data_IF_457185734790
#
_entry.id   IF_457185734790
#
_cell.length_a   1.000
_cell.length_b   1.000
_cell.length_c   1.000
_cell.angle_alpha   90.00
_cell.angle_beta   90.00
_cell.angle_gamma   90.00
#
_symmetry.space_group_name_H-M   'P 1'
#
loop_
_entity.id
_entity.type
_entity.pdbx_description
1 polymer ?
#
# COMPACT_ATOMS: atom_id res chain seq x y z
N UNK A 1 34.56 40.24 23.15
CA UNK A 1 33.95 41.63 23.03
C UNK A 1 33.20 40.83 21.40
N UNK A 2 31.34 41.46 20.99
CA UNK A 2 30.90 40.84 20.16
C UNK A 2 31.38 41.69 19.19
N UNK A 3 31.03 41.18 17.65
CA UNK A 3 30.33 41.62 16.68
C UNK A 3 30.24 40.78 15.30
N UNK A 4 28.76 40.66 15.10
CA UNK A 4 27.89 40.38 13.84
C UNK A 4 27.80 41.42 13.17
N UNK A 5 28.29 41.08 11.75
CA UNK A 5 27.03 42.30 10.95
C UNK A 5 26.11 40.87 10.28
N UNK A 6 24.64 41.39 9.92
CA UNK A 6 23.49 40.86 9.54
C UNK A 6 24.53 41.34 7.96
N UNK A 7 24.38 40.38 6.72
CA UNK A 7 24.30 41.03 5.18
C UNK A 7 23.36 40.24 5.08
N UNK A 8 21.90 41.41 4.19
CA UNK A 8 20.57 41.13 3.96
C UNK A 8 21.05 40.32 2.49
N UNK A 9 20.75 39.65 2.30
CA UNK A 9 20.66 38.77 0.50
C UNK A 9 19.46 39.64 -0.32
N UNK A 10 19.13 40.42 -0.47
CA UNK A 10 18.23 40.36 -1.85
C UNK A 10 19.07 40.86 -3.23
N UNK A 11 19.42 39.99 -3.67
CA UNK A 11 19.18 39.82 -5.29
C UNK A 11 18.30 39.26 -6.43
N UNK A 12 17.64 40.37 -7.15
CA UNK A 12 16.38 39.97 -7.95
C UNK A 12 17.35 39.75 -9.73
N UNK A 13 16.42 38.92 -10.45
CA UNK A 13 16.38 39.26 -12.09
C UNK A 13 16.93 37.87 -12.93
N UNK A 14 16.15 37.61 -13.97
CA UNK A 14 16.34 37.37 -15.21
C UNK A 14 16.77 36.12 -16.10
N UNK A 15 15.92 35.33 -15.70
CA UNK A 15 16.21 34.38 -17.06
C UNK A 15 15.62 34.52 -18.44
N UNK A 16 16.38 34.29 -19.44
CA UNK A 16 16.38 35.34 -20.29
C UNK A 16 15.09 34.55 -21.52
N UNK A 17 14.10 35.13 -22.01
CA UNK A 17 13.25 34.47 -23.17
C UNK A 17 14.60 34.81 -24.47
N UNK A 18 14.48 33.38 -25.26
CA UNK A 18 15.67 33.55 -26.23
C UNK A 18 14.53 32.69 -27.12
N UNK A 19 13.49 33.52 -28.31
CA UNK A 19 13.11 32.66 -29.52
C UNK A 19 14.16 32.81 -30.75
N UNK A 20 14.36 31.69 -30.94
CA UNK A 20 14.68 31.61 -32.70
C UNK A 20 13.98 30.97 -33.52
N UNK A 21 13.86 31.80 -35.00
CA UNK A 21 12.87 31.72 -35.95
C UNK A 21 12.85 29.96 -36.90
N UNK A 22 11.95 29.26 -37.41
CA UNK A 22 11.51 28.58 -38.45
C UNK A 22 12.18 28.72 -39.68
N UNK A 23 12.35 27.70 -40.41
CA UNK A 23 11.94 27.40 -42.03
C UNK A 23 10.80 26.24 -41.84
N UNK A 24 9.76 26.31 -42.12
CA UNK A 24 9.11 25.66 -43.61
C UNK A 24 9.50 24.67 -43.83
N UNK A 25 8.71 23.25 -44.22
CA UNK A 25 7.56 23.28 -44.79
C UNK A 25 6.50 21.76 -45.10
N UNK A 26 5.87 21.13 -45.02
CA UNK A 26 5.32 20.14 -45.67
C UNK A 26 3.68 19.87 -44.71
N UNK A 27 2.56 20.46 -45.72
CA UNK A 27 1.58 20.17 -45.29
C UNK A 27 0.85 18.65 -45.95
N UNK A 28 0.22 17.90 -44.84
CA UNK A 28 -0.95 16.87 -45.17
C UNK A 28 -2.00 17.00 -43.90
N UNK A 29 -3.55 17.26 -44.10
CA UNK A 29 -4.00 17.09 -43.71
C UNK A 29 -4.91 15.58 -43.66
N UNK A 30 -6.15 15.86 -42.91
CA UNK A 30 -6.81 15.37 -41.39
C UNK A 30 -7.35 14.34 -41.10
N UNK A 31 -7.81 14.38 -40.00
CA UNK A 31 -8.60 13.49 -38.95
C UNK A 31 -8.60 11.71 -39.29
N UNK A 32 -8.57 11.23 -38.14
CA UNK A 32 -9.70 10.10 -37.70
C UNK A 32 -9.45 10.35 -36.07
N UNK A 33 -10.32 10.93 -35.22
CA UNK A 33 -10.26 10.61 -33.84
C UNK A 33 -10.61 9.72 -33.25
N UNK A 34 -9.23 8.57 -33.44
CA UNK A 34 -10.07 7.43 -32.66
C UNK A 34 -10.22 7.65 -30.88
N UNK A 35 -10.82 8.56 -30.08
CA UNK A 35 -11.30 8.31 -29.25
C UNK A 35 -11.41 6.57 -28.57
N UNK A 36 -10.52 6.04 -28.52
CA UNK A 36 -10.54 4.55 -27.96
C UNK A 36 -11.05 4.95 -26.12
N UNK A 37 -11.94 5.37 -26.33
CA UNK A 37 -12.45 4.83 -24.97
C UNK A 37 -11.37 3.25 -24.31
N UNK A 38 -10.95 3.90 -23.46
CA UNK A 38 -9.98 2.31 -22.76
C UNK A 38 -11.11 2.57 -21.54
N UNK A 39 -11.91 1.26 -21.53
CA UNK A 39 -12.85 0.65 -20.51
C UNK A 39 -11.90 0.47 -19.35
N UNK A 40 -11.77 1.34 -18.17
CA UNK A 40 -10.46 1.49 -17.15
C UNK A 40 -10.80 0.14 -16.67
N UNK A 41 -10.13 -0.73 -16.46
CA UNK A 41 -10.11 -2.02 -15.96
C UNK A 41 -9.91 -1.93 -14.49
N UNK A 42 -10.55 -1.13 -13.88
CA UNK A 42 -10.82 -0.80 -12.41
C UNK A 42 -11.83 -1.26 -11.55
N UNK A 43 -13.05 -2.35 -12.21
CA UNK A 43 -13.76 -2.86 -11.37
C UNK A 43 -13.11 -4.32 -11.33
N UNK A 44 -12.03 -4.44 -12.06
CA UNK A 44 -11.34 -6.32 -11.81
C UNK A 44 -10.89 -5.97 -10.35
N UNK A 45 -9.48 -4.71 -10.49
CA UNK A 45 -8.94 -4.28 -9.39
C UNK A 45 -9.50 -4.32 -7.95
N UNK A 46 -10.54 -3.38 -8.08
CA UNK A 46 -11.26 -3.52 -6.49
C UNK A 46 -12.23 -4.78 -6.15
N UNK A 47 -12.38 -5.58 -6.64
CA UNK A 47 -12.75 -6.83 -6.37
C UNK A 47 -11.84 -7.63 -5.88
N UNK A 48 -10.97 -7.46 -6.41
CA UNK A 48 -9.65 -8.45 -5.53
C UNK A 48 -9.36 -8.13 -3.73
N UNK A 49 -9.31 -7.11 -3.82
CA UNK A 49 -9.55 -6.57 -2.20
C UNK A 49 -10.66 -6.72 -1.65
N UNK A 50 -12.13 -6.44 -1.90
CA UNK A 50 -12.99 -6.91 -1.02
C UNK A 50 -13.89 -7.74 -0.97
N UNK A 51 -12.78 -8.83 -1.59
CA UNK A 51 -13.41 -10.35 -2.02
C UNK A 51 -12.41 -11.09 -1.31
N UNK A 52 -11.23 -10.57 -1.12
CA UNK A 52 -10.01 -11.04 -0.55
C UNK A 52 -10.53 -12.71 0.44
N UNK A 53 -9.80 -13.16 0.18
CA UNK A 53 -9.97 -14.52 1.43
C UNK A 53 -9.19 -13.84 2.49
N UNK A 54 -10.01 -13.91 3.97
CA UNK A 54 -8.89 -13.55 5.19
C UNK A 54 -8.78 -14.94 5.97
N UNK A 55 -7.77 -15.56 6.57
CA UNK A 55 -7.56 -16.40 6.96
C UNK A 55 -6.00 -17.44 6.60
N UNK A 56 -6.23 -18.56 6.61
CA UNK A 56 -5.34 -19.29 6.06
C UNK A 56 -5.12 -19.51 4.17
N UNK A 57 -4.85 -18.84 3.89
CA UNK A 57 -4.44 -19.19 2.24
C UNK A 57 -3.87 -20.22 1.99
N UNK A 58 -3.30 -21.70 2.50
CA UNK A 58 -2.21 -22.80 3.05
C UNK A 58 -2.48 -23.12 4.24
N UNK A 59 -1.26 -24.03 4.56
CA UNK A 59 -0.51 -24.86 5.39
C UNK A 59 0.57 -23.56 6.10
N UNK A 60 0.80 -22.70 5.30
CA UNK A 60 1.66 -22.24 5.42
C UNK A 60 1.43 -20.30 5.86
N UNK A 61 0.70 -20.06 4.96
CA UNK A 61 0.27 -18.33 5.02
C UNK A 61 -1.15 -18.22 5.53
N UNK A 62 -1.17 -16.96 6.67
CA UNK A 62 -2.38 -16.59 6.72
C UNK A 62 -2.42 -15.41 6.29
N UNK A 63 -3.65 -14.83 6.23
CA UNK A 63 -3.74 -13.60 5.31
C UNK A 63 -4.83 -12.46 5.90
N UNK A 64 -4.84 -11.60 5.71
CA UNK A 64 -6.05 -10.48 6.34
C UNK A 64 -5.99 -9.05 5.46
N UNK A 65 -7.51 -8.83 5.23
CA UNK A 65 -7.49 -7.75 4.46
C UNK A 65 -7.79 -6.39 5.58
N UNK A 66 -7.19 -4.96 5.74
CA UNK A 66 -7.59 -4.21 5.96
C UNK A 66 -7.98 -2.83 5.15
N UNK A 67 -8.35 -1.71 5.25
CA UNK A 67 -9.13 -1.03 4.54
C UNK A 67 -8.33 0.34 5.65
N UNK A 68 -8.02 1.52 4.91
CA UNK A 68 -7.61 2.84 5.42
C UNK A 68 -8.40 4.01 4.79
N UNK A 69 -8.46 4.97 5.25
CA UNK A 69 -8.70 6.01 4.77
C UNK A 69 -7.68 6.60 4.12
N UNK A 70 -6.10 6.79 3.99
CA UNK A 70 -4.96 7.27 3.69
C UNK A 70 -4.04 6.02 3.07
N UNK A 71 -3.52 6.14 1.93
CA UNK A 71 -2.49 5.30 1.40
C UNK A 71 -1.33 5.07 2.17
N UNK A 72 -1.38 5.00 3.52
CA UNK A 72 -0.15 4.73 4.25
C UNK A 72 -0.02 3.41 4.84
N UNK A 73 1.22 2.77 4.38
CA UNK A 73 1.26 1.62 4.73
C UNK A 73 1.91 1.23 5.56
N UNK A 74 2.63 1.81 6.62
CA UNK A 74 3.23 1.88 7.98
C UNK A 74 1.83 1.66 8.65
N UNK A 75 0.41 2.67 9.25
CA UNK A 75 -0.78 2.91 9.47
C UNK A 75 -1.29 1.33 9.33
N UNK A 76 -1.23 1.36 7.70
CA UNK A 76 -2.37 0.18 7.58
C UNK A 76 -1.41 -1.56 8.04
N UNK A 77 -0.05 -1.30 8.21
CA UNK A 77 0.67 -2.22 8.55
C UNK A 77 0.07 -2.82 9.99
N UNK A 78 0.33 -1.46 10.83
CA UNK A 78 -0.09 -1.88 12.48
C UNK A 78 -1.33 -2.59 12.40
N UNK A 79 -2.53 -1.50 11.77
CA UNK A 79 -3.81 -2.24 11.77
C UNK A 79 -3.90 -3.45 11.20
N UNK A 80 -3.49 -4.48 10.28
CA UNK A 80 -3.71 -5.30 10.40
C UNK A 80 -2.36 -6.56 10.91
N UNK A 81 -1.59 -5.83 11.53
CA UNK A 81 -0.99 -6.31 12.81
C UNK A 81 -2.03 -6.79 14.18
N UNK A 82 -2.75 -5.99 14.41
CA UNK A 82 -3.50 -5.85 15.21
C UNK A 82 -4.55 -7.29 14.97
N UNK A 83 -5.13 -7.14 13.42
CA UNK A 83 -6.26 -7.21 13.27
C UNK A 83 -5.66 -9.44 12.81
N UNK A 84 -4.14 -9.35 12.66
CA UNK A 84 -3.78 -10.87 12.18
C UNK A 84 -3.56 -11.28 13.57
N UNK A 85 -3.53 -11.00 14.83
CA UNK A 85 -2.85 -11.21 16.18
C UNK A 85 -4.39 -11.88 16.84
N UNK A 86 -5.26 -10.91 16.76
CA UNK A 86 -6.69 -11.65 17.21
C UNK A 86 -7.11 -12.29 16.42
N UNK A 87 -7.23 -12.88 15.12
CA UNK A 87 -7.55 -14.07 14.53
C UNK A 87 -6.60 -14.91 14.51
N UNK A 88 -5.54 -15.16 14.59
CA UNK A 88 -5.01 -16.20 15.10
C UNK A 88 -5.15 -16.79 16.24
N UNK A 89 -5.02 -15.49 17.34
CA UNK A 89 -6.00 -16.23 18.72
C UNK A 89 -7.24 -17.17 18.57
N UNK A 90 -8.29 -16.56 17.80
CA UNK A 90 -9.55 -16.98 17.39
C UNK A 90 -9.40 -18.66 17.08
N UNK A 91 -8.49 -18.54 15.66
CA UNK A 91 -8.31 -19.57 15.42
C UNK A 91 -7.61 -21.19 16.30
N UNK A 92 -6.54 -20.07 17.00
CA UNK A 92 -6.40 -21.38 18.20
C UNK A 92 -7.74 -21.98 18.97
N UNK A 93 -8.59 -21.29 19.27
CA UNK A 93 -9.48 -21.60 20.19
C UNK A 93 -9.77 -22.00 21.53
N UNK A 94 -10.19 -22.68 22.18
CA UNK A 94 -10.56 -23.36 23.39
C UNK A 94 -9.17 -23.76 24.06
N UNK A 95 -8.14 -24.40 22.88
CA UNK A 95 -6.19 -24.38 22.99
C UNK A 95 -5.50 -23.75 23.79
N UNK A 96 -5.65 -21.89 23.04
CA UNK A 96 -5.51 -21.18 23.55
C UNK A 96 -4.92 -20.86 25.18
N UNK A 97 -3.56 -20.37 25.37
CA UNK A 97 -3.08 -20.01 26.87
C UNK A 97 -2.39 -18.72 26.81
N UNK A 98 -2.21 -17.53 27.91
CA UNK A 98 -1.22 -16.60 27.52
C UNK A 98 0.10 -16.73 27.15
N UNK A 99 0.78 -17.75 27.59
CA UNK A 99 1.96 -18.05 26.83
C UNK A 99 1.97 -17.98 25.01
N UNK A 100 0.94 -18.50 24.67
CA UNK A 100 0.47 -18.69 22.93
C UNK A 100 0.42 -16.64 22.80
N UNK A 101 -0.06 -16.25 23.58
CA UNK A 101 0.11 -14.69 23.16
C UNK A 101 1.26 -14.04 22.89
N UNK A 102 2.65 -14.31 23.22
CA UNK A 102 3.54 -13.78 23.23
C UNK A 102 4.31 -14.56 21.39
N UNK A 103 4.15 -15.60 21.65
CA UNK A 103 4.25 -16.10 20.36
C UNK A 103 3.84 -15.52 19.17
N UNK A 104 2.53 -16.00 19.20
CA UNK A 104 1.60 -15.40 18.16
C UNK A 104 2.08 -14.05 17.44
N UNK A 105 2.00 -12.78 18.78
CA UNK A 105 2.68 -11.37 18.95
C UNK A 105 4.00 -11.51 17.98
N UNK A 106 4.83 -12.00 18.71
CA UNK A 106 6.03 -11.87 17.84
C UNK A 106 6.61 -12.69 16.28
N UNK A 107 5.37 -13.98 16.38
CA UNK A 107 5.24 -14.48 14.57
C UNK A 107 4.88 -13.11 14.03
N UNK A 108 4.16 -12.83 14.27
CA UNK A 108 3.29 -11.23 13.18
C UNK A 108 4.00 -10.53 13.17
N UNK A 109 4.92 -10.42 14.30
CA UNK A 109 5.61 -8.89 14.21
C UNK A 109 6.96 -9.17 13.21
N UNK A 110 7.19 -9.98 13.24
CA UNK A 110 8.47 -10.88 12.55
C UNK A 110 8.74 -11.20 11.04
N UNK A 111 7.29 -12.01 11.23
CA UNK A 111 6.75 -12.61 9.43
C UNK A 111 5.49 -12.21 8.55
N UNK A 112 5.02 -11.09 9.79
CA UNK A 112 3.70 -10.30 9.01
C UNK A 112 4.09 -8.77 8.16
N UNK A 113 3.77 -9.04 6.98
CA UNK A 113 3.92 -7.64 5.89
C UNK A 113 2.76 -7.75 5.50
N UNK A 114 2.71 -6.37 4.84
CA UNK A 114 1.76 -5.99 3.75
C UNK A 114 2.34 -6.42 2.76
N UNK A 115 1.20 -7.15 1.39
CA UNK A 115 1.86 -7.86 0.03
C UNK A 115 1.48 -6.99 -0.89
N UNK A 116 0.08 -6.59 -1.17
CA UNK A 116 -0.39 -5.97 -1.41
C UNK A 116 -1.12 -4.74 -1.22
N UNK A 117 -1.62 -3.50 -1.72
CA UNK A 117 -2.26 -2.56 -1.48
C UNK A 117 -3.08 -1.95 -3.12
N UNK A 118 -4.13 -1.19 -2.77
CA UNK A 118 -5.04 -1.08 -3.98
C UNK A 118 -4.95 0.40 -3.88
N UNK A 119 -5.92 1.16 -5.29
CA UNK A 119 -5.35 2.77 -5.19
C UNK A 119 -7.05 2.96 -4.06
N UNK A 120 -7.34 4.00 -4.49
CA UNK A 120 -8.15 4.46 -3.67
C UNK A 120 -9.48 3.89 -4.11
N UNK A 121 -9.93 2.93 -3.69
CA UNK A 121 -11.28 2.60 -3.71
C UNK A 121 -13.03 2.96 -3.13
N UNK A 122 -13.73 3.64 -4.01
CA UNK A 122 -14.53 4.76 -2.94
C UNK A 122 -14.51 4.81 -1.42
N UNK A 123 -13.00 5.76 -2.06
CA UNK A 123 -12.39 6.76 -0.62
C UNK A 123 -11.59 5.98 0.34
N UNK A 124 -11.30 4.46 -0.03
CA UNK A 124 -10.51 4.06 0.63
C UNK A 124 -9.29 3.36 0.18
N UNK A 125 -8.40 2.97 0.92
CA UNK A 125 -7.07 2.20 0.45
C UNK A 125 -7.43 0.88 1.20
N UNK A 126 -7.00 -0.61 0.27
CA UNK A 126 -7.29 -1.52 1.23
C UNK A 126 -5.92 -2.25 1.31
N UNK A 127 -5.59 -3.20 2.11
CA UNK A 127 -4.00 -4.07 1.87
C UNK A 127 -4.12 -4.97 2.31
N UNK A 128 -3.55 -5.89 1.56
CA UNK A 128 -3.51 -7.28 2.06
C UNK A 128 -2.16 -7.86 2.89
N UNK A 129 -2.72 -8.14 3.64
CA UNK A 129 -1.28 -8.41 4.75
C UNK A 129 -1.34 -10.05 5.22
N UNK A 130 -0.18 -10.82 5.02
CA UNK A 130 0.34 -11.88 5.30
C UNK A 130 1.38 -12.00 6.30
N UNK A 131 1.18 -13.09 6.78
CA UNK A 131 1.91 -14.04 8.04
C UNK A 131 2.64 -15.05 7.11
N UNK A 132 3.69 -15.61 7.15
CA UNK A 132 3.68 -16.63 6.48
C UNK A 132 5.08 -17.56 7.16
N UNK A 133 4.93 -18.66 7.39
CA UNK A 133 5.67 -19.75 8.25
C UNK A 133 5.93 -20.54 7.66
N UNK A 134 6.73 -21.25 7.83
CA UNK A 134 6.45 -23.21 7.48
C UNK A 134 5.67 -23.40 8.54
N UNK A 135 4.51 -24.48 8.33
CA UNK A 135 3.91 -25.51 9.42
C UNK A 135 3.13 -24.15 10.13
N UNK A 136 2.69 -23.44 9.86
CA UNK A 136 2.03 -22.47 10.39
C UNK A 136 0.30 -22.70 10.76
N UNK A 137 -0.14 -23.31 9.96
CA UNK A 137 -1.37 -24.12 10.53
C UNK A 137 -1.85 -25.22 11.41
N UNK A 138 -0.43 -25.61 11.30
CA UNK A 138 -0.01 -26.83 12.13
C UNK A 138 0.41 -26.28 13.26
N UNK A 139 1.14 -25.92 13.75
CA UNK A 139 1.77 -25.07 14.68
C UNK A 139 0.86 -24.60 15.90
N UNK A 140 -0.61 -23.44 15.44
CA UNK A 140 -1.12 -23.29 15.56
C UNK A 140 -2.03 -24.37 16.74
N UNK A 141 -2.41 -24.99 16.01
CA UNK A 141 -3.13 -26.37 16.52
C UNK A 141 -2.86 -26.95 17.71
N UNK A 142 -1.67 -27.16 18.02
CA UNK A 142 -0.79 -28.12 18.86
C UNK A 142 -1.01 -27.54 20.05
#
# INVERSE_FOLDING_TARGET
>A
MKSIPFIAVLFLLTVRCSSAPSPERKEVHPNKTTTTVMEESNESSADEFIKATEGFLNSDTFQVVVSALEGNADIAQDLARKRAINLLIAEKGDKFRSSDKALIKELVESKGKVVKSSGSIQGKFYFLFQVSSPDLKTSLKR
#
